data_IF_922197324670
#
_entry.id   IF_922197324670
#
_cell.length_a   1.000
_cell.length_b   1.000
_cell.length_c   1.000
_cell.angle_alpha   90.00
_cell.angle_beta   90.00
_cell.angle_gamma   90.00
#
_symmetry.space_group_name_H-M   'P 1'
#
loop_
_entity.id
_entity.type
_entity.pdbx_description
1 polymer ?
#
# COMPACT_ATOMS: atom_id res chain seq x y z
N UNK A 1 -40.68 6.24 60.59
CA UNK A 1 -39.80 5.88 60.69
C UNK A 1 -38.95 5.35 59.20
N UNK A 2 -37.11 6.00 58.76
CA UNK A 2 -36.68 6.35 58.31
C UNK A 2 -36.55 5.02 56.81
N UNK A 3 -36.36 5.27 56.01
CA UNK A 3 -35.69 3.77 55.25
C UNK A 3 -34.15 4.15 55.27
N UNK A 4 -34.12 2.68 54.80
CA UNK A 4 -32.21 2.65 55.23
C UNK A 4 -31.84 2.47 53.59
N UNK A 5 -30.54 3.18 53.75
CA UNK A 5 -29.76 2.73 52.56
C UNK A 5 -29.30 2.37 51.80
N UNK A 6 -29.46 1.30 50.52
CA UNK A 6 -28.75 0.37 50.11
C UNK A 6 -27.83 1.10 48.96
N UNK A 7 -26.35 0.52 49.31
CA UNK A 7 -25.28 0.90 48.83
C UNK A 7 -25.21 -0.07 47.19
N UNK A 8 -25.01 0.72 46.26
CA UNK A 8 -24.48 -0.16 45.14
C UNK A 8 -23.59 -1.28 44.74
N UNK A 9 -24.03 -2.00 44.17
CA UNK A 9 -22.88 -3.07 43.62
C UNK A 9 -23.06 -3.23 42.05
N UNK A 10 -22.59 -2.56 41.18
CA UNK A 10 -22.55 -2.41 39.79
C UNK A 10 -21.27 -3.33 39.31
N UNK A 11 -22.02 -4.68 39.56
CA UNK A 11 -20.66 -5.55 38.95
C UNK A 11 -21.04 -6.91 37.40
N UNK A 12 -20.93 -6.35 36.67
CA UNK A 12 -20.91 -6.89 35.29
C UNK A 12 -20.40 -6.34 33.91
N UNK A 13 -19.32 -5.06 33.71
CA UNK A 13 -19.03 -4.31 32.40
C UNK A 13 -18.18 -4.99 32.31
N UNK A 14 -17.79 -6.81 31.82
CA UNK A 14 -16.35 -6.99 31.11
C UNK A 14 -17.18 -8.20 30.33
N UNK A 15 -17.49 -8.15 28.69
CA UNK A 15 -18.19 -9.11 28.16
C UNK A 15 -18.81 -8.13 26.48
N UNK A 16 -18.72 -6.61 26.63
CA UNK A 16 -19.56 -6.65 25.25
C UNK A 16 -18.49 -5.23 24.44
N UNK A 17 -17.19 -5.47 24.68
CA UNK A 17 -16.27 -4.67 23.56
C UNK A 17 -15.67 -5.59 22.76
N UNK A 18 -16.02 -6.53 21.88
CA UNK A 18 -15.44 -7.29 20.47
C UNK A 18 -16.55 -7.64 19.71
N UNK A 19 -17.55 -7.16 19.62
CA UNK A 19 -18.71 -7.67 18.72
C UNK A 19 -18.62 -6.73 17.56
N UNK A 20 -18.28 -6.82 16.42
CA UNK A 20 -17.79 -6.30 15.22
C UNK A 20 -19.55 -6.02 14.99
N UNK A 21 -19.61 -4.80 14.29
CA UNK A 21 -21.01 -4.90 13.93
C UNK A 21 -21.55 -5.77 13.03
N UNK A 22 -23.60 -6.16 13.32
CA UNK A 22 -23.75 -7.36 13.09
C UNK A 22 -23.85 -7.23 11.45
N UNK A 23 -23.17 -7.92 10.58
CA UNK A 23 -23.78 -8.42 9.50
C UNK A 23 -24.75 -7.82 8.98
N UNK A 24 -25.44 -7.32 8.08
CA UNK A 24 -26.52 -6.50 8.06
C UNK A 24 -27.44 -7.49 7.03
N UNK A 25 -27.16 -8.79 7.05
CA UNK A 25 -27.29 -9.65 6.28
C UNK A 25 -27.20 -11.27 6.58
N UNK A 26 -27.65 -11.88 7.68
CA UNK A 26 -27.21 -13.23 7.88
C UNK A 26 -27.26 -14.39 6.88
N UNK A 27 -27.58 -13.86 6.04
CA UNK A 27 -27.53 -15.23 4.83
C UNK A 27 -26.66 -14.77 4.00
N UNK A 28 -26.21 -13.30 4.13
CA UNK A 28 -25.33 -13.64 2.63
C UNK A 28 -23.76 -14.06 3.10
N UNK A 29 -23.55 -14.72 2.27
CA UNK A 29 -22.20 -15.27 2.15
C UNK A 29 -20.90 -14.33 2.35
N UNK A 30 -19.77 -14.96 3.68
CA UNK A 30 -19.05 -13.99 4.03
C UNK A 30 -18.03 -13.14 2.42
N UNK A 31 -17.62 -12.20 2.22
CA UNK A 31 -16.44 -12.13 1.21
C UNK A 31 -15.89 -12.85 0.37
N UNK A 32 -15.33 -13.31 1.49
CA UNK A 32 -13.86 -14.46 1.24
C UNK A 32 -13.99 -15.18 0.79
N UNK A 33 -15.98 -16.42 0.84
CA UNK A 33 -16.02 -17.09 0.10
C UNK A 33 -17.21 -17.21 -0.68
N UNK A 34 -16.94 -16.10 -1.78
CA UNK A 34 -17.43 -15.89 -2.97
C UNK A 34 -16.18 -15.63 -3.54
N UNK A 35 -16.50 -16.19 -4.69
CA UNK A 35 -15.47 -16.09 -5.85
C UNK A 35 -15.85 -15.05 -6.88
N UNK A 36 -14.35 -14.24 -6.69
CA UNK A 36 -14.19 -12.83 -7.16
C UNK A 36 -14.66 -13.37 -9.20
N UNK A 37 -15.09 -11.82 -9.00
CA UNK A 37 -15.54 -12.17 -10.59
C UNK A 37 -15.10 -10.97 -11.28
N UNK A 38 -14.67 -11.29 -12.66
CA UNK A 38 -14.33 -10.12 -13.27
C UNK A 38 -15.08 -9.04 -13.39
N UNK A 39 -15.02 -7.90 -13.36
CA UNK A 39 -16.18 -6.48 -13.84
C UNK A 39 -15.56 -6.14 -15.19
N UNK A 40 -16.55 -6.41 -15.70
CA UNK A 40 -16.77 -5.51 -17.27
C UNK A 40 -16.22 -4.20 -16.76
N UNK A 41 -15.34 -3.54 -17.91
CA UNK A 41 -14.76 -2.09 -18.35
C UNK A 41 -16.11 -1.36 -18.39
N UNK A 42 -15.81 0.00 -17.89
CA UNK A 42 -16.81 0.64 -17.66
C UNK A 42 -16.83 1.17 -19.59
N UNK A 43 -17.96 1.70 -20.11
CA UNK A 43 -18.09 2.37 -21.62
C UNK A 43 -17.57 3.82 -21.29
N UNK A 44 -16.51 4.45 -21.86
CA UNK A 44 -15.85 5.55 -21.52
C UNK A 44 -16.87 6.73 -23.03
N UNK A 45 -16.75 7.77 -23.07
CA UNK A 45 -17.46 8.96 -23.95
C UNK A 45 -15.85 8.95 -24.52
N UNK A 46 -14.76 9.53 -23.77
CA UNK A 46 -13.39 9.35 -24.34
C UNK A 46 -12.60 8.58 -24.18
N UNK A 47 -11.96 8.07 -25.19
CA UNK A 47 -11.16 6.55 -24.59
C UNK A 47 -9.67 6.82 -24.91
N UNK A 48 -9.61 8.73 -24.94
CA UNK A 48 -8.37 8.89 -25.53
C UNK A 48 -7.29 9.16 -24.29
N UNK A 49 -6.48 8.39 -24.61
CA UNK A 49 -4.62 8.30 -23.64
C UNK A 49 -5.22 7.01 -22.59
N UNK A 50 -6.69 6.61 -22.50
CA UNK A 50 -6.70 5.03 -21.87
C UNK A 50 -5.23 3.92 -22.03
N UNK A 51 -4.64 3.60 -21.87
CA UNK A 51 -3.22 2.52 -22.14
C UNK A 51 -3.90 1.28 -21.49
N UNK A 52 -4.89 1.18 -20.44
CA UNK A 52 -5.79 -0.25 -19.57
C UNK A 52 -7.00 0.07 -19.28
N UNK A 53 -7.50 -1.20 -18.46
CA UNK A 53 -8.56 -1.25 -18.59
C UNK A 53 -9.06 -0.75 -16.55
N UNK A 54 -7.96 -0.34 -16.18
CA UNK A 54 -8.10 0.29 -14.73
C UNK A 54 -8.21 2.02 -15.42
N UNK A 55 -7.65 2.00 -16.43
CA UNK A 55 -7.71 3.88 -16.38
C UNK A 55 -9.29 3.83 -17.05
N UNK A 56 -9.75 2.90 -17.38
CA UNK A 56 -11.56 3.18 -17.23
C UNK A 56 -12.16 3.65 -16.43
N UNK A 57 -12.25 2.51 -15.32
CA UNK A 57 -12.65 2.99 -14.50
C UNK A 57 -12.38 4.24 -13.76
N UNK A 58 -10.43 4.42 -13.39
CA UNK A 58 -10.48 5.88 -12.74
C UNK A 58 -11.18 6.89 -13.97
N UNK A 59 -11.15 6.63 -14.79
CA UNK A 59 -11.89 7.95 -16.33
C UNK A 59 -13.32 7.91 -16.09
N UNK A 60 -14.01 6.55 -15.57
CA UNK A 60 -15.77 7.14 -15.55
C UNK A 60 -15.39 7.71 -13.96
N UNK A 61 -14.89 7.18 -12.92
CA UNK A 61 -15.24 7.77 -11.77
C UNK A 61 -14.81 9.35 -11.78
N UNK A 62 -13.90 10.10 -12.95
CA UNK A 62 -13.34 11.30 -12.85
C UNK A 62 -14.48 12.29 -13.67
N UNK A 63 -15.07 11.68 -14.75
CA UNK A 63 -16.09 11.87 -15.55
C UNK A 63 -17.41 11.93 -14.69
N UNK A 64 -17.87 11.51 -13.77
CA UNK A 64 -18.69 11.43 -12.87
C UNK A 64 -18.90 12.58 -12.03
N UNK A 65 -17.58 12.92 -11.79
CA UNK A 65 -17.38 13.89 -10.35
C UNK A 65 -17.00 14.89 -11.43
N UNK A 66 -17.38 15.06 -12.75
CA UNK A 66 -17.03 16.60 -13.32
C UNK A 66 -15.27 16.85 -12.86
N UNK A 67 -14.38 16.02 -12.58
CA UNK A 67 -12.84 16.31 -12.55
C UNK A 67 -11.65 15.60 -13.96
N UNK A 68 -11.35 16.47 -14.26
CA UNK A 68 -10.37 16.61 -15.22
C UNK A 68 -9.05 15.80 -14.51
N UNK A 69 -8.43 14.99 -15.18
CA UNK A 69 -6.89 14.37 -14.61
C UNK A 69 -5.78 15.75 -15.15
N UNK A 70 -5.37 15.29 -14.10
CA UNK A 70 -3.43 16.04 -13.66
C UNK A 70 -2.71 16.42 -15.63
N UNK A 71 -2.42 17.36 -15.84
CA UNK A 71 -1.14 17.00 -16.97
C UNK A 71 0.07 16.00 -16.41
N UNK A 72 0.84 15.65 -17.16
CA UNK A 72 1.90 14.45 -17.28
C UNK A 72 3.06 15.75 -16.33
N UNK A 73 3.51 14.65 -15.39
CA UNK A 73 4.77 15.77 -14.91
C UNK A 73 6.05 15.51 -15.45
N UNK A 74 6.42 16.70 -15.03
CA UNK A 74 7.74 16.91 -15.74
C UNK A 74 9.01 15.86 -15.78
N UNK A 75 9.99 15.68 -16.39
CA UNK A 75 10.93 14.30 -16.57
C UNK A 75 11.50 14.50 -15.28
N UNK A 76 11.96 15.31 -14.61
CA UNK A 76 12.85 15.10 -13.42
C UNK A 76 11.74 15.17 -12.54
N UNK A 77 10.63 15.62 -12.18
CA UNK A 77 9.50 14.66 -11.01
C UNK A 77 9.28 13.39 -11.21
N UNK A 78 8.78 13.33 -12.44
CA UNK A 78 8.91 11.74 -12.91
C UNK A 78 9.96 10.70 -12.26
N UNK A 79 11.33 10.98 -12.37
CA UNK A 79 12.18 10.06 -12.23
C UNK A 79 12.53 10.48 -10.60
N UNK A 80 11.97 11.74 -9.91
CA UNK A 80 12.20 11.48 -8.52
C UNK A 80 11.35 10.69 -7.75
N UNK A 81 9.88 10.98 -8.19
CA UNK A 81 8.77 9.97 -7.86
C UNK A 81 9.00 8.09 -7.89
N UNK A 82 9.63 7.85 -9.23
CA UNK A 82 9.66 6.77 -9.50
C UNK A 82 11.25 6.12 -8.40
N UNK A 83 12.20 6.92 -8.18
CA UNK A 83 12.92 6.38 -7.35
C UNK A 83 13.08 6.39 -6.01
N UNK A 84 12.18 7.44 -5.41
CA UNK A 84 11.75 7.43 -3.71
C UNK A 84 10.84 6.59 -3.71
N UNK A 85 9.13 5.65 -4.62
CA UNK A 85 8.87 4.90 -4.32
C UNK A 85 9.30 3.59 -4.56
N UNK A 86 10.47 3.35 -5.60
CA UNK A 86 10.45 2.21 -6.38
C UNK A 86 11.45 1.33 -4.91
N UNK A 87 12.87 2.66 -4.88
CA UNK A 87 13.80 2.32 -4.07
C UNK A 87 13.83 2.88 -2.66
N UNK A 88 13.28 3.86 -2.36
CA UNK A 88 13.45 4.90 -1.44
C UNK A 88 14.38 5.19 -0.96
N UNK A 89 14.99 5.93 -2.29
CA UNK A 89 16.25 6.66 -2.33
C UNK A 89 16.03 7.52 -3.50
N UNK A 90 16.77 9.15 -3.15
CA UNK A 90 16.57 10.12 -4.35
C UNK A 90 17.50 9.40 -5.77
N UNK A 91 17.25 10.02 -6.82
CA UNK A 91 18.29 9.56 -8.05
C UNK A 91 19.67 10.08 -7.76
N UNK A 92 20.34 10.01 -7.97
CA UNK A 92 21.83 10.68 -8.90
C UNK A 92 22.03 11.76 -9.51
N UNK A 93 22.59 12.53 -9.42
CA UNK A 93 23.04 13.45 -11.25
C UNK A 93 23.36 12.99 -12.09
N UNK A 94 23.99 11.88 -12.12
CA UNK A 94 24.35 10.65 -13.61
C UNK A 94 22.44 10.51 -13.63
N UNK A 95 22.00 9.63 -12.72
CA UNK A 95 20.44 9.40 -13.37
C UNK A 95 19.98 10.14 -14.17
N UNK A 96 19.86 11.73 -13.09
CA UNK A 96 19.08 12.54 -14.00
C UNK A 96 19.43 12.80 -14.81
N UNK A 97 20.75 13.30 -15.42
CA UNK A 97 20.84 13.28 -16.92
C UNK A 97 20.74 12.83 -17.80
N UNK A 98 21.00 11.08 -17.68
CA UNK A 98 20.87 10.21 -18.58
C UNK A 98 18.95 10.32 -18.70
N UNK A 99 18.41 10.42 -17.94
CA UNK A 99 17.00 10.56 -18.50
C UNK A 99 16.59 11.38 -18.64
N UNK A 100 17.17 12.74 -18.94
CA UNK A 100 16.37 14.14 -19.01
C UNK A 100 17.25 14.09 -20.42
N UNK A 101 18.48 13.56 -20.85
CA UNK A 101 19.07 13.61 -22.16
C UNK A 101 18.75 12.27 -23.01
N UNK A 102 17.80 11.25 -22.29
CA UNK A 102 17.19 10.27 -23.02
C UNK A 102 16.09 10.30 -23.94
N UNK A 103 16.07 10.59 -25.29
CA UNK A 103 14.97 11.13 -26.56
C UNK A 103 14.36 9.85 -26.92
N UNK A 104 14.58 8.78 -26.83
CA UNK A 104 14.61 7.31 -27.35
C UNK A 104 12.95 7.05 -27.38
N UNK A 105 12.44 6.28 -28.43
CA UNK A 105 10.85 6.25 -27.72
C UNK A 105 11.53 4.64 -26.77
N UNK A 106 10.49 4.91 -25.59
CA UNK A 106 9.96 3.87 -24.30
C UNK A 106 11.19 4.23 -23.15
N UNK A 107 11.84 5.53 -22.88
CA UNK A 107 12.90 6.10 -22.66
C UNK A 107 12.29 5.78 -20.93
N UNK A 108 11.09 6.13 -20.41
CA UNK A 108 10.03 5.70 -19.26
C UNK A 108 10.04 4.53 -18.68
N UNK A 109 9.64 3.26 -20.10
CA UNK A 109 9.48 2.01 -19.21
C UNK A 109 10.67 1.29 -18.63
N UNK A 110 12.07 1.70 -19.95
CA UNK A 110 13.27 1.12 -19.70
C UNK A 110 13.65 1.86 -18.43
N UNK A 111 13.43 3.05 -18.00
CA UNK A 111 13.72 3.56 -16.51
C UNK A 111 13.00 2.78 -15.80
N UNK A 112 12.37 2.45 -15.88
CA UNK A 112 11.30 1.47 -14.35
C UNK A 112 11.98 0.19 -14.67
N UNK A 113 12.00 -0.29 -15.52
CA UNK A 113 12.36 -1.88 -15.57
C UNK A 113 13.99 -1.45 -14.71
N UNK A 114 14.73 -0.85 -15.11
CA UNK A 114 16.19 -0.85 -14.72
C UNK A 114 15.72 -0.21 -13.19
N UNK A 115 15.13 0.13 -12.69
CA UNK A 115 14.83 0.44 -11.08
C UNK A 115 14.17 -0.22 -10.31
N UNK A 116 13.39 -1.14 -11.23
CA UNK A 116 13.09 -3.35 -11.02
C UNK A 116 13.80 -3.69 -10.25
N UNK A 117 15.14 -3.31 -11.36
CA UNK A 117 16.08 -4.54 -11.28
C UNK A 117 17.05 -4.07 -10.33
N UNK A 118 16.63 -3.35 -9.93
CA UNK A 118 18.05 -3.13 -8.59
C UNK A 118 18.29 -3.65 -7.56
N UNK A 119 18.58 -3.99 -6.86
CA UNK A 119 18.82 -4.31 -5.51
C UNK A 119 18.06 -3.81 -4.44
N UNK A 120 18.11 -2.27 -4.53
CA UNK A 120 17.61 -1.49 -3.40
C UNK A 120 16.17 -1.70 -3.48
N UNK A 121 15.12 -2.25 -4.84
CA UNK A 121 13.93 -2.29 -5.24
C UNK A 121 13.71 -3.45 -4.52
N UNK A 122 14.36 -4.85 -4.13
CA UNK A 122 14.47 -5.73 -3.11
C UNK A 122 13.98 -4.91 -1.66
N UNK A 123 15.58 -4.17 -1.17
CA UNK A 123 15.25 -3.61 0.25
C UNK A 123 14.08 -2.78 0.36
N UNK A 124 13.97 -2.13 -0.62
CA UNK A 124 13.09 -1.23 -0.17
C UNK A 124 11.31 -1.90 0.15
N UNK A 125 11.18 -3.02 -0.49
CA UNK A 125 9.80 -3.87 -0.68
C UNK A 125 9.96 -5.14 1.14
N UNK A 126 10.86 -5.55 1.09
CA UNK A 126 11.78 -6.15 2.13
C UNK A 126 12.10 -5.48 3.56
N UNK A 127 11.29 -4.20 3.71
CA UNK A 127 11.09 -3.15 4.74
C UNK A 127 9.62 -3.68 4.95
N UNK A 128 8.86 -3.46 4.08
CA UNK A 128 7.23 -3.40 4.55
C UNK A 128 6.87 -5.07 5.25
N UNK A 129 7.83 -6.09 4.28
CA UNK A 129 6.96 -7.57 5.07
C UNK A 129 7.55 -7.76 6.33
N UNK A 130 8.94 -7.60 6.55
CA UNK A 130 10.02 -6.77 7.94
C UNK A 130 9.33 -6.30 8.57
N UNK A 131 8.21 -5.53 8.84
CA UNK A 131 8.10 -4.28 9.59
C UNK A 131 6.49 -5.25 9.74
N UNK A 132 5.79 -5.97 8.95
CA UNK A 132 4.61 -7.11 9.29
C UNK A 132 5.18 -8.08 9.98
N UNK A 133 5.88 -8.89 10.17
CA UNK A 133 6.74 -9.89 10.45
C UNK A 133 7.14 -9.54 11.86
N UNK A 134 7.09 -8.19 12.32
CA UNK A 134 7.96 -7.78 13.23
C UNK A 134 9.25 -8.06 13.82
N UNK A 135 10.07 -7.75 12.47
CA UNK A 135 11.82 -8.44 12.48
C UNK A 135 12.20 -7.14 13.38
N UNK A 136 13.36 -7.79 14.37
CA UNK A 136 14.16 -7.07 15.29
C UNK A 136 15.71 -8.05 14.70
N UNK A 137 16.92 -6.99 15.09
CA UNK A 137 18.36 -7.79 15.47
C UNK A 137 17.93 -8.04 16.83
N UNK A 138 17.11 -7.54 18.27
CA UNK A 138 17.10 -7.80 19.01
C UNK A 138 15.57 -7.99 19.65
N UNK A 139 15.88 -8.42 20.98
CA UNK A 139 14.26 -8.82 21.81
C UNK A 139 13.55 -7.53 22.46
N UNK A 140 14.11 -6.23 22.26
CA UNK A 140 13.43 -5.10 22.33
C UNK A 140 13.11 -4.60 23.28
N UNK A 141 12.86 -5.46 24.19
CA UNK A 141 12.59 -4.67 26.33
C UNK A 141 13.20 -5.50 26.86
N UNK A 142 13.73 -4.64 27.91
CA UNK A 142 14.02 -5.37 29.41
C UNK A 142 15.59 -5.06 29.19
N UNK A 143 15.95 -7.07 28.92
CA UNK A 143 16.82 -7.37 28.66
C UNK A 143 17.12 -7.54 27.19
N UNK A 144 17.71 -6.47 26.31
CA UNK A 144 17.14 -6.41 24.98
C UNK A 144 19.08 -7.31 24.35
N UNK A 145 18.68 -8.56 24.37
CA UNK A 145 19.72 -9.52 23.79
C UNK A 145 19.68 -9.80 22.01
N UNK A 146 20.80 -9.58 21.05
CA UNK A 146 20.55 -9.53 19.84
C UNK A 146 20.30 -11.04 19.52
N UNK A 147 19.87 -10.78 18.26
CA UNK A 147 18.98 -12.08 17.74
C UNK A 147 20.18 -12.95 16.77
N UNK A 148 20.96 -13.97 17.17
CA UNK A 148 22.30 -13.87 16.62
C UNK A 148 22.21 -14.34 15.22
N UNK A 149 20.98 -14.97 14.47
CA UNK A 149 20.57 -15.33 13.09
C UNK A 149 19.44 -14.63 12.69
N UNK A 150 19.04 -13.46 13.23
CA UNK A 150 17.59 -12.58 12.72
C UNK A 150 17.91 -12.75 11.22
N UNK A 151 19.61 -11.57 11.19
CA UNK A 151 19.47 -11.14 9.64
C UNK A 151 19.47 -12.29 8.96
N UNK A 152 19.98 -13.95 8.83
CA UNK A 152 19.48 -14.75 7.91
C UNK A 152 17.87 -14.45 7.16
N UNK A 153 17.05 -14.42 8.17
CA UNK A 153 15.99 -13.96 7.32
C UNK A 153 15.59 -12.67 6.68
N UNK A 154 15.86 -11.56 7.09
CA UNK A 154 16.09 -10.27 6.61
C UNK A 154 16.84 -10.49 4.98
N UNK A 155 17.83 -11.49 5.16
CA UNK A 155 18.66 -11.29 3.54
C UNK A 155 17.51 -12.66 2.81
N UNK A 156 16.91 -13.57 3.37
CA UNK A 156 15.96 -14.04 2.55
C UNK A 156 14.76 -13.25 2.33
N UNK A 157 14.54 -12.42 2.65
CA UNK A 157 12.81 -11.80 1.89
C UNK A 157 13.68 -10.58 1.01
N UNK A 158 15.09 -10.24 1.42
CA UNK A 158 15.57 -8.79 0.42
C UNK A 158 15.27 -10.20 -1.01
#
# INVERSE_FOLDING_TARGET
MKPAIAIAVVAAAVGALNAAPPDKNPQAKHWAYIAPVRPEPPVLKDSAGIQNPIDQFIRSRLEREGIKPSPEADKLTLLRRLCLDLLGLPPTPQQIEAFIQDKAPGAYDRLVERLLQSPHYGERWARFWLDAARYADSDGYEKDSGRPHAWRWRDWVI
#
